data_IF_715116967630
#
_entry.id   IF_715116967630
#
_cell.length_a   1.000
_cell.length_b   1.000
_cell.length_c   1.000
_cell.angle_alpha   90.00
_cell.angle_beta   90.00
_cell.angle_gamma   90.00
#
_symmetry.space_group_name_H-M   'P 1'
#
loop_
_entity.id
_entity.type
_entity.pdbx_description
1 polymer ?
#
# COMPACT_ATOMS: atom_id res chain seq x y z
N UNK A 1 2.49 -6.81 0.08
CA UNK A 1 3.26 -5.55 0.81
C UNK A 1 3.26 -5.48 2.28
N UNK A 2 2.10 -5.11 3.02
CA UNK A 2 2.64 -5.48 4.38
C UNK A 2 2.81 -6.51 5.39
N UNK A 3 2.37 -7.61 4.94
CA UNK A 3 2.78 -9.12 4.89
C UNK A 3 4.44 -9.05 5.09
N UNK A 4 4.80 -8.88 3.90
CA UNK A 4 6.00 -8.43 3.85
C UNK A 4 6.98 -8.11 4.67
N UNK A 5 6.73 -6.59 4.90
CA UNK A 5 7.70 -5.73 5.58
C UNK A 5 7.14 -6.00 6.70
N UNK A 6 6.41 -6.55 7.47
CA UNK A 6 6.04 -6.91 9.33
C UNK A 6 6.67 -8.28 9.23
N UNK A 7 6.80 -8.92 8.42
CA UNK A 7 7.22 -10.24 8.96
C UNK A 7 8.83 -10.02 8.52
N UNK A 8 9.47 -9.33 7.60
CA UNK A 8 10.56 -8.48 7.33
C UNK A 8 11.04 -7.92 9.05
N UNK A 9 9.76 -6.87 9.50
CA UNK A 9 10.78 -6.32 10.40
C UNK A 9 10.59 -7.07 11.98
N UNK A 10 9.52 -8.38 12.12
CA UNK A 10 9.62 -9.33 13.35
C UNK A 10 10.69 -10.02 13.11
N UNK A 11 11.38 -10.12 11.87
CA UNK A 11 13.05 -11.04 11.55
C UNK A 11 14.11 -10.14 12.41
N UNK A 12 13.92 -8.85 12.52
CA UNK A 12 14.92 -7.62 12.46
C UNK A 12 14.99 -8.12 14.33
N UNK A 13 13.74 -8.32 14.79
CA UNK A 13 13.80 -8.59 16.47
C UNK A 13 15.28 -9.54 16.66
N UNK A 14 14.62 -10.77 16.13
CA UNK A 14 15.64 -12.11 15.71
C UNK A 14 17.18 -11.93 15.40
N UNK A 15 17.34 -10.95 14.99
CA UNK A 15 18.43 -10.77 14.19
C UNK A 15 19.56 -11.00 14.92
N UNK A 16 20.66 -12.33 14.75
CA UNK A 16 21.84 -13.07 15.22
C UNK A 16 22.68 -11.66 15.26
N UNK A 17 23.23 -11.18 13.95
CA UNK A 17 24.54 -10.32 13.49
C UNK A 17 23.84 -9.37 12.47
N UNK A 18 24.78 -7.88 12.88
CA UNK A 18 24.16 -6.62 11.65
C UNK A 18 24.24 -7.16 10.16
N UNK A 19 24.87 -8.03 9.69
CA UNK A 19 24.91 -8.81 8.16
C UNK A 19 23.22 -8.52 7.96
N UNK A 20 22.82 -9.41 8.77
CA UNK A 20 21.37 -10.31 8.35
C UNK A 20 20.23 -9.09 8.72
N UNK A 21 20.65 -8.22 10.06
CA UNK A 21 19.60 -7.11 10.25
C UNK A 21 19.32 -6.08 9.51
N UNK A 22 20.77 -5.86 8.47
CA UNK A 22 20.76 -4.92 6.97
C UNK A 22 19.99 -5.58 6.44
N UNK A 23 20.29 -7.36 5.57
CA UNK A 23 19.35 -7.84 5.10
C UNK A 23 17.57 -7.67 4.94
N UNK A 24 17.42 -7.91 6.55
CA UNK A 24 15.91 -7.94 7.22
C UNK A 24 15.10 -6.48 6.40
N UNK A 25 16.46 -5.57 7.02
CA UNK A 25 15.83 -3.59 6.83
C UNK A 25 15.38 -3.74 5.08
N UNK A 26 16.54 -3.99 4.15
CA UNK A 26 15.94 -4.44 2.53
C UNK A 26 14.98 -4.61 2.32
N UNK A 27 14.73 -6.02 2.99
CA UNK A 27 13.35 -6.19 2.51
C UNK A 27 12.05 -5.64 3.18
N UNK A 28 12.33 -5.24 4.39
CA UNK A 28 11.54 -4.25 5.06
C UNK A 28 11.09 -3.06 4.05
N UNK A 29 12.00 -2.56 3.49
CA UNK A 29 11.94 -1.29 2.30
C UNK A 29 11.33 -1.59 1.28
N UNK A 30 11.69 -3.21 0.36
CA UNK A 30 10.72 -3.44 -0.45
C UNK A 30 9.26 -3.23 -0.31
N UNK A 31 9.36 -4.29 1.00
CA UNK A 31 7.54 -4.41 1.39
C UNK A 31 6.78 -2.79 1.20
N UNK A 32 7.51 -2.21 1.91
CA UNK A 32 7.09 -0.45 2.56
C UNK A 32 7.13 0.67 1.02
N UNK A 33 7.74 0.60 0.18
CA UNK A 33 7.69 0.84 -0.87
C UNK A 33 6.64 0.59 -1.89
N UNK A 34 6.47 -0.56 -2.01
CA UNK A 34 4.74 -1.04 -2.94
C UNK A 34 3.49 -0.33 -2.04
N UNK A 35 3.65 -0.10 -0.68
CA UNK A 35 2.83 0.31 -0.07
C UNK A 35 1.43 1.20 -0.37
N UNK A 36 2.42 2.77 -0.11
CA UNK A 36 1.87 3.81 -1.10
C UNK A 36 1.02 3.66 -2.28
N UNK A 37 2.08 2.91 -3.28
CA UNK A 37 0.92 3.65 -4.45
C UNK A 37 -0.60 2.32 -4.59
N UNK A 38 -0.11 1.39 -3.72
CA UNK A 38 -1.17 0.55 -3.51
C UNK A 38 -2.73 1.07 -2.58
N UNK A 39 -1.91 2.18 -1.71
CA UNK A 39 -3.56 2.17 -0.80
C UNK A 39 -3.60 3.20 -1.71
N UNK A 40 -2.97 4.32 -2.40
CA UNK A 40 -3.52 5.56 -3.27
C UNK A 40 -4.33 4.88 -4.18
N UNK A 41 -4.25 3.91 -4.71
CA UNK A 41 -4.68 3.48 -5.90
C UNK A 41 -6.44 3.22 -5.01
N UNK A 42 -6.51 2.55 -4.40
CA UNK A 42 -7.50 2.17 -3.35
C UNK A 42 -8.20 3.68 -3.42
N UNK A 43 -8.01 4.35 -2.50
CA UNK A 43 -8.20 5.91 -2.26
C UNK A 43 -9.10 6.23 -3.62
N UNK A 44 -8.64 5.99 -4.68
CA UNK A 44 -8.57 6.74 -5.77
C UNK A 44 -9.74 6.05 -6.50
N UNK A 45 -10.03 4.74 -5.88
CA UNK A 45 -11.23 3.98 -6.74
C UNK A 45 -12.02 4.63 -5.78
N UNK A 46 -12.06 4.41 -4.73
CA UNK A 46 -13.30 4.44 -3.78
C UNK A 46 -13.96 5.41 -3.61
N UNK A 47 -13.23 6.43 -3.42
CA UNK A 47 -13.30 8.18 -3.06
C UNK A 47 -13.82 8.74 -4.59
N UNK A 48 -14.98 9.36 -4.45
CA UNK A 48 -15.59 10.59 -5.72
C UNK A 48 -14.49 11.27 -6.08
N UNK A 49 -14.39 11.94 -7.09
CA UNK A 49 -13.75 13.12 -7.80
C UNK A 49 -13.25 14.13 -7.07
N UNK A 50 -14.41 14.71 -6.29
CA UNK A 50 -14.48 16.24 -5.67
C UNK A 50 -13.92 16.10 -4.34
N UNK A 51 -14.27 15.08 -3.74
CA UNK A 51 -13.36 14.43 -2.22
C UNK A 51 -12.06 14.10 -2.45
N UNK A 52 -11.47 13.54 -3.88
CA UNK A 52 -9.87 12.80 -3.52
C UNK A 52 -8.97 13.44 -3.24
N UNK A 53 -8.79 14.68 -2.93
CA UNK A 53 -7.88 15.59 -2.56
C UNK A 53 -7.74 15.46 -1.45
N UNK A 54 -8.88 15.45 -0.53
CA UNK A 54 -8.86 15.13 0.89
C UNK A 54 -8.73 14.22 1.91
N UNK A 55 -9.05 13.09 0.77
CA UNK A 55 -8.88 11.91 1.48
C UNK A 55 -7.06 11.53 1.37
N UNK A 56 -6.75 11.84 -0.06
CA UNK A 56 -5.27 11.57 -0.23
C UNK A 56 -4.40 12.48 1.08
N UNK A 57 -5.05 13.78 1.09
CA UNK A 57 -4.16 14.48 2.27
C UNK A 57 -4.27 13.65 3.65
N UNK A 58 -5.42 13.28 3.66
CA UNK A 58 -5.80 12.47 4.94
C UNK A 58 -4.51 11.16 5.39
N UNK A 59 -4.60 10.70 3.99
CA UNK A 59 -4.01 9.19 3.93
C UNK A 59 -2.45 9.51 4.33
N UNK A 60 -1.86 10.68 3.55
CA UNK A 60 -0.42 11.61 3.69
C UNK A 60 -0.37 11.56 5.17
N UNK A 61 -1.39 12.13 5.87
CA UNK A 61 -1.13 12.75 7.09
C UNK A 61 -0.81 11.63 8.45
N UNK A 62 -1.71 10.76 7.98
CA UNK A 62 -1.24 8.87 8.79
C UNK A 62 0.37 8.28 9.06
N UNK A 63 1.01 9.41 7.97
CA UNK A 63 2.02 9.39 7.99
C UNK A 63 3.07 9.91 9.11
N UNK A 64 2.59 11.54 9.71
CA UNK A 64 3.39 11.68 10.50
C UNK A 64 2.81 11.42 12.14
N UNK A 65 1.61 10.68 11.72
CA UNK A 65 1.04 9.87 12.66
C UNK A 65 2.06 8.83 13.30
N UNK A 66 2.03 8.08 11.95
CA UNK A 66 2.74 6.98 12.23
C UNK A 66 4.28 6.77 13.08
N UNK A 67 5.16 8.22 12.75
CA UNK A 67 6.25 8.72 12.55
C UNK A 67 6.38 9.19 14.67
N UNK A 68 5.53 9.68 14.58
CA UNK A 68 5.01 10.02 16.09
C UNK A 68 4.81 8.92 16.89
N UNK A 69 4.42 8.11 16.62
CA UNK A 69 3.91 6.41 17.64
C UNK A 69 5.33 5.87 17.73
N UNK A 70 6.24 5.74 16.21
CA UNK A 70 7.42 5.19 16.44
C UNK A 70 8.14 5.89 17.56
N UNK A 71 8.42 7.34 17.38
CA UNK A 71 9.18 7.87 18.37
C UNK A 71 8.61 7.65 19.84
N UNK A 72 7.18 7.71 20.01
CA UNK A 72 7.07 7.58 21.39
C UNK A 72 7.46 5.59 21.63
N UNK A 73 6.98 4.99 21.46
CA UNK A 73 7.13 3.47 21.31
C UNK A 73 8.96 3.25 21.73
N UNK A 74 10.14 4.46 20.51
CA UNK A 74 11.58 4.20 20.39
C UNK A 74 11.78 4.70 22.00
N UNK A 75 11.22 6.32 22.65
CA UNK A 75 11.59 6.65 24.16
C UNK A 75 10.85 5.98 25.11
N UNK A 76 9.72 5.02 25.14
CA UNK A 76 9.53 4.83 26.41
C UNK A 76 9.91 3.17 26.74
N UNK A 77 10.03 2.78 25.35
CA UNK A 77 10.09 1.10 25.39
C UNK A 77 11.50 0.57 25.12
N UNK A 78 12.24 1.35 24.49
CA UNK A 78 13.96 0.80 24.11
C UNK A 78 14.50 0.66 25.22
N UNK A 79 14.18 2.00 25.91
CA UNK A 79 14.77 1.96 27.63
C UNK A 79 14.82 0.97 28.32
N UNK A 80 13.47 0.51 28.34
CA UNK A 80 13.35 -0.62 29.58
C UNK A 80 13.46 -2.26 28.97
N UNK A 81 13.04 -2.08 27.34
CA UNK A 81 12.49 -3.53 27.15
C UNK A 81 14.24 -4.17 25.83
N UNK A 82 14.53 -2.66 25.82
CA UNK A 82 15.69 -3.10 24.69
C UNK A 82 14.97 -2.78 22.85
N UNK A 83 15.86 -2.84 21.62
CA UNK A 83 15.05 -2.38 20.44
C UNK A 83 14.72 -3.17 20.03
N UNK A 84 14.77 -4.40 20.52
CA UNK A 84 14.28 -5.80 19.76
C UNK A 84 12.93 -6.05 19.87
N UNK A 85 12.55 -5.34 21.58
CA UNK A 85 10.28 -5.50 21.00
C UNK A 85 10.00 -4.18 20.43
N UNK A 86 10.64 -3.31 20.37
CA UNK A 86 10.40 -2.04 19.38
C UNK A 86 9.81 -2.55 17.70
N UNK A 87 10.68 -3.31 17.58
CA UNK A 87 10.44 -4.42 16.25
C UNK A 87 9.41 -5.65 16.31
N UNK A 88 9.09 -6.05 17.66
CA UNK A 88 8.17 -7.20 17.23
C UNK A 88 6.96 -5.91 17.55
N UNK A 89 6.40 -5.19 18.48
CA UNK A 89 5.69 -3.99 18.31
C UNK A 89 5.35 -3.63 16.64
N UNK A 90 6.46 -3.08 16.22
CA UNK A 90 6.28 -2.94 14.67
C UNK A 90 5.96 -4.03 13.61
N UNK A 91 5.95 -5.41 14.15
CA UNK A 91 5.19 -6.70 13.56
C UNK A 91 3.78 -6.94 13.78
N UNK A 92 3.62 -6.26 14.69
CA UNK A 92 1.90 -5.96 14.86
C UNK A 92 0.82 -5.41 13.67
N UNK A 93 0.98 -4.74 13.09
CA UNK A 93 0.26 -4.64 11.75
C UNK A 93 0.07 -5.76 10.44
N UNK A 94 1.09 -7.01 10.78
CA UNK A 94 1.06 -8.01 10.07
C UNK A 94 -0.57 -9.19 10.63
N UNK A 95 -0.87 -8.68 11.71
CA UNK A 95 -2.42 -9.24 12.22
C UNK A 95 -3.33 -8.59 12.13
N UNK A 96 -3.21 -7.21 12.03
CA UNK A 96 -4.27 -6.35 10.96
C UNK A 96 -4.78 -6.52 9.92
N UNK A 97 -3.46 -7.05 8.85
CA UNK A 97 -3.64 -7.29 8.27
C UNK A 97 -4.57 -8.31 7.59
N UNK A 98 -4.60 -9.58 8.46
CA UNK A 98 -5.64 -10.69 8.26
C UNK A 98 -6.91 -10.30 8.36
N UNK A 99 -7.29 -8.99 9.56
CA UNK A 99 -8.27 -8.66 9.75
C UNK A 99 -8.75 -7.67 7.72
N UNK A 100 -8.17 -6.48 7.63
CA UNK A 100 -8.01 -5.93 6.60
C UNK A 100 -8.64 -7.52 5.75
N UNK A 101 -7.72 -7.94 5.18
CA UNK A 101 -8.16 -8.67 4.17
C UNK A 101 -9.73 -9.42 4.28
N UNK A 102 -9.87 -9.84 5.42
CA UNK A 102 -11.55 -10.33 5.38
C UNK A 102 -12.45 -9.36 5.44
N UNK A 103 -12.27 -8.01 5.49
CA UNK A 103 -13.15 -6.91 5.55
C UNK A 103 -13.20 -6.07 4.00
N UNK A 104 -11.95 -6.15 3.82
CA UNK A 104 -11.86 -5.26 2.56
C UNK A 104 -12.62 -5.86 1.01
N UNK A 105 -13.65 -5.61 0.39
CA UNK A 105 -13.50 -6.11 -1.48
C UNK A 105 -12.35 -5.53 -2.08
N UNK A 106 -12.36 -6.78 -3.05
CA UNK A 106 -11.47 -6.64 -4.17
C UNK A 106 -11.99 -5.17 -4.59
N UNK A 107 -10.74 -4.21 -5.71
CA UNK A 107 -11.19 -3.17 -6.76
C UNK A 107 -11.62 -3.90 -7.19
N UNK A 108 -13.00 -3.46 -7.84
CA UNK A 108 -14.12 -3.45 -8.92
C UNK A 108 -13.15 -3.22 -10.58
N UNK A 109 -12.57 -2.72 -10.37
CA UNK A 109 -11.28 -2.75 -11.42
C UNK A 109 -10.75 -3.85 -11.61
N UNK A 110 -9.91 -3.98 -10.94
CA UNK A 110 -9.47 -5.32 -11.13
C UNK A 110 -9.85 -6.66 -11.16
N UNK A 111 -11.39 -6.74 -10.52
CA UNK A 111 -12.19 -8.05 -10.66
C UNK A 111 -12.62 -7.49 -12.52
N UNK A 112 -12.58 -6.81 -13.01
CA UNK A 112 -13.26 -6.17 -14.51
C UNK A 112 -12.36 -6.92 -15.46
N UNK A 113 -10.62 -5.87 -14.61
CA UNK A 113 -9.46 -6.28 -15.77
C UNK A 113 -9.34 -8.10 -15.80
N UNK A 114 -9.39 -8.78 -14.64
CA UNK A 114 -9.67 -10.45 -14.35
C UNK A 114 -10.86 -11.07 -15.30
N UNK A 115 -11.59 -10.47 -15.84
CA UNK A 115 -12.96 -10.62 -16.64
C UNK A 115 -13.96 -11.35 -15.44
N UNK A 116 -13.59 -11.39 -14.18
CA UNK A 116 -14.43 -11.37 -12.96
C UNK A 116 -15.57 -10.96 -12.99
N UNK A 117 -16.38 -11.01 -13.97
CA UNK A 117 -17.86 -9.66 -13.83
C UNK A 117 -18.71 -9.70 -12.53
N UNK A 118 -19.16 -10.98 -12.65
CA UNK A 118 -20.29 -11.28 -11.36
C UNK A 118 -19.61 -11.12 -10.26
N UNK A 119 -18.20 -11.21 -9.84
CA UNK A 119 -17.57 -10.69 -8.64
C UNK A 119 -17.82 -9.30 -8.43
N UNK A 120 -17.28 -8.69 -9.28
CA UNK A 120 -17.75 -7.05 -9.58
C UNK A 120 -18.98 -6.53 -9.48
N UNK A 121 -20.20 -7.53 -9.91
CA UNK A 121 -21.22 -6.94 -10.05
C UNK A 121 -21.78 -6.85 -8.62
N UNK A 122 -21.61 -8.29 -7.72
CA UNK A 122 -21.87 -8.40 -6.43
C UNK A 122 -21.12 -7.01 -5.22
N UNK A 123 -19.86 -6.97 -5.56
CA UNK A 123 -19.38 -5.71 -5.20
C UNK A 123 -19.64 -4.52 -5.01
N UNK A 124 -20.41 -4.39 -6.06
CA UNK A 124 -21.41 -3.02 -6.38
C UNK A 124 -22.50 -3.31 -6.00
N UNK A 125 -23.41 -4.17 -6.18
CA UNK A 125 -25.02 -4.42 -5.77
C UNK A 125 -24.57 -4.22 -4.53
N UNK A 126 -23.57 -4.61 -3.47
CA UNK A 126 -23.45 -4.77 -1.98
C UNK A 126 -23.37 -2.78 -1.67
N UNK A 127 -22.26 -2.34 -2.47
CA UNK A 127 -22.38 -1.02 -1.76
C UNK A 127 -23.56 -0.38 -2.05
N UNK A 128 -24.06 -0.09 -2.99
CA UNK A 128 -25.40 0.45 -3.63
C UNK A 128 -26.34 0.50 -2.29
N UNK A 129 -26.53 -1.11 -1.93
CA UNK A 129 -27.30 -1.28 -0.90
C UNK A 129 -27.05 -0.69 0.13
N UNK A 130 -26.03 -0.72 1.04
CA UNK A 130 -24.96 -0.18 2.44
C UNK A 130 -25.12 1.53 1.73
N UNK A 131 -25.33 2.09 0.53
CA UNK A 131 -25.35 3.16 0.72
C UNK A 131 -26.95 4.16 0.03
N UNK A 132 -27.87 2.81 0.48
CA UNK A 132 -29.08 3.24 -0.14
C UNK A 132 -29.28 3.58 -1.59
N UNK A 133 -28.55 3.66 -2.65
CA UNK A 133 -28.70 3.86 -3.88
C UNK A 133 -29.83 2.93 -4.81
N UNK A 134 -30.60 3.26 -5.41
CA UNK A 134 -30.93 2.37 -6.37
C UNK A 134 -29.53 1.57 -7.49
N UNK A 135 -30.04 0.38 -7.46
CA UNK A 135 -29.32 -0.78 -8.22
C UNK A 135 -29.34 0.33 -9.85
N UNK A 136 -27.98 0.29 -10.04
CA UNK A 136 -27.87 0.58 -11.24
C UNK A 136 -27.40 -0.72 -12.31
N UNK A 137 -27.37 -0.86 -13.69
CA UNK A 137 -27.10 -1.63 -14.45
C UNK A 137 -25.71 -1.26 -14.55
N UNK A 138 -24.33 -2.43 -14.23
CA UNK A 138 -23.16 -2.21 -14.39
C UNK A 138 -23.33 -2.49 -16.39
N UNK A 139 -23.17 -1.34 -16.93
CA UNK A 139 -22.78 -1.29 -18.56
C UNK A 139 -21.32 -1.53 -18.68
N UNK A 140 -20.79 -2.96 -18.46
CA UNK A 140 -19.54 -2.97 -19.16
C UNK A 140 -19.23 -3.09 -20.34
N UNK A 141 -18.56 -2.05 -20.61
CA UNK A 141 -18.20 -1.68 -21.83
C UNK A 141 -17.57 -2.54 -22.07
N UNK A 142 -17.24 -2.92 -23.63
CA UNK A 142 -15.83 -3.76 -24.14
C UNK A 142 -14.47 -2.76 -24.12
N UNK A 143 -14.64 -1.66 -23.77
CA UNK A 143 -13.54 -0.42 -23.44
C UNK A 143 -13.12 -0.86 -21.99
N UNK A 144 -13.37 -1.17 -21.08
CA UNK A 144 -13.25 -1.43 -19.71
C UNK A 144 -12.79 -2.58 -19.37
N UNK A 145 -12.83 -3.35 -20.29
CA UNK A 145 -12.54 -4.75 -20.33
C UNK A 145 -10.76 -4.87 -21.46
N UNK A 146 -10.91 -4.54 -22.13
CA UNK A 146 -10.18 -4.28 -23.94
C UNK A 146 -9.03 -3.00 -23.14
N UNK A 147 -9.18 -2.27 -22.34
CA UNK A 147 -7.57 -1.40 -21.79
C UNK A 147 -6.52 -1.98 -21.08
N UNK A 148 -6.22 -3.46 -21.42
CA UNK A 148 -5.09 -4.00 -21.32
C UNK A 148 -3.95 -3.52 -22.37
N UNK A 149 -3.69 -2.45 -21.80
CA UNK A 149 -2.04 -2.16 -21.50
C UNK A 149 -1.50 -2.91 -20.34
N UNK A 150 -0.79 -4.05 -20.60
CA UNK A 150 -0.17 -4.88 -19.34
C UNK A 150 0.88 -3.76 -19.19
N UNK A 151 0.79 -3.42 -18.07
CA UNK A 151 1.77 -2.29 -17.64
C UNK A 151 2.94 -3.39 -17.02
N UNK A 152 3.78 -3.17 -18.30
CA UNK A 152 5.15 -4.38 -18.08
C UNK A 152 5.92 -3.53 -17.69
N UNK A 153 6.48 -3.83 -16.88
CA UNK A 153 7.85 -3.53 -15.92
C UNK A 153 8.84 -2.81 -16.95
N UNK A 154 9.12 -3.87 -18.11
CA UNK A 154 9.92 -3.50 -19.06
C UNK A 154 9.11 -2.40 -20.43
N UNK A 155 8.31 -1.95 -20.03
CA UNK A 155 7.16 -0.52 -20.68
C UNK A 155 7.89 0.87 -19.38
N UNK A 156 8.33 0.86 -18.66
CA UNK A 156 9.64 2.05 -18.16
C UNK A 156 10.55 2.08 -18.48
N UNK A 157 11.47 1.23 -19.12
CA UNK A 157 12.54 1.17 -20.39
C UNK A 157 12.28 1.50 -21.51
N UNK A 158 11.18 1.76 -21.79
CA UNK A 158 10.87 2.44 -23.44
C UNK A 158 11.37 3.58 -23.36
N UNK A 159 11.90 3.68 -24.45
CA UNK A 159 12.88 5.46 -25.11
C UNK A 159 11.55 6.31 -24.69
N UNK A 160 10.15 6.27 -24.50
CA UNK A 160 9.20 6.79 -24.15
C UNK A 160 9.62 7.36 -22.67
N UNK A 161 9.55 6.48 -21.83
CA UNK A 161 9.34 6.99 -20.47
C UNK A 161 10.40 6.55 -19.44
N UNK A 162 11.57 5.98 -20.28
CA UNK A 162 12.87 6.01 -19.17
C UNK A 162 13.30 7.30 -18.67
N UNK A 163 13.56 8.54 -19.41
CA UNK A 163 13.88 9.69 -18.99
C UNK A 163 12.84 10.50 -18.18
N UNK A 164 11.48 10.26 -18.02
CA UNK A 164 10.53 10.34 -16.26
C UNK A 164 11.11 9.54 -15.56
N UNK A 165 11.19 8.08 -15.56
CA UNK A 165 11.64 7.26 -14.82
C UNK A 165 12.90 6.98 -14.77
N UNK A 166 13.67 7.26 -14.55
CA UNK A 166 15.11 8.10 -14.32
C UNK A 166 14.76 9.08 -13.19
N UNK A 167 13.96 10.47 -13.89
CA UNK A 167 14.55 11.56 -13.70
C UNK A 167 13.41 11.67 -12.03
N UNK A 168 12.11 10.71 -11.77
CA UNK A 168 11.43 10.11 -10.71
C UNK A 168 12.42 9.61 -10.20
N UNK A 169 13.06 8.33 -10.30
CA UNK A 169 13.67 7.63 -9.15
C UNK A 169 14.41 8.70 -8.16
N UNK A 170 15.77 9.43 -9.23
CA UNK A 170 16.83 10.41 -8.84
C UNK A 170 15.88 11.18 -7.84
N UNK A 171 14.53 11.92 -8.34
CA UNK A 171 14.28 12.83 -7.34
C UNK A 171 13.50 12.15 -6.03
N UNK A 172 12.98 11.06 -6.11
CA UNK A 172 12.56 9.98 -4.82
C UNK A 172 14.34 9.97 -3.88
N UNK A 173 15.04 9.63 -4.64
CA UNK A 173 16.29 9.25 -4.09
C UNK A 173 16.91 10.13 -3.05
N UNK A 174 16.91 11.36 -3.83
CA UNK A 174 17.07 12.46 -2.98
C UNK A 174 16.17 13.01 -2.15
N UNK A 175 15.07 13.30 -2.02
CA UNK A 175 14.59 13.33 -1.28
C UNK A 175 14.79 12.50 0.20
N UNK A 176 14.53 11.21 -0.20
CA UNK A 176 14.62 10.01 0.80
C UNK A 176 15.41 10.66 1.40
N UNK A 177 16.86 10.25 0.98
CA UNK A 177 18.43 10.70 1.25
C UNK A 177 18.86 11.82 2.58
N UNK A 178 18.10 12.99 1.64
CA UNK A 178 17.78 14.24 2.54
C UNK A 178 16.81 14.31 4.10
N UNK A 179 15.79 13.48 3.94
CA UNK A 179 14.83 12.99 4.86
C UNK A 179 15.57 12.37 6.22
N UNK A 180 16.07 11.26 5.71
CA UNK A 180 16.71 10.16 6.65
C UNK A 180 18.16 10.39 6.90
#
# INVERSE_FOLDING_TARGET
TIVLYSLATGLCAVAPNYELLVLFRFLVGLGLGGELPVAATLVTEYVPGRARGRFMVLLESFWAVGWLLAALIAYFIIPVTGWRTAFLIGALPALYTMVIRMHLPESVRYLLKKRKIEEARKIVSSLEERCHMEPRPLEVTEKDVAEETKGSFTALWTRRFIKRTVMLWLVWFGIVFSYY
#
